data_IF_709191794446
#
_entry.id   IF_709191794446
#
_cell.length_a   1.000
_cell.length_b   1.000
_cell.length_c   1.000
_cell.angle_alpha   90.00
_cell.angle_beta   90.00
_cell.angle_gamma   90.00
#
_symmetry.space_group_name_H-M   'P 1'
#
loop_
_entity.id
_entity.type
_entity.pdbx_description
1 polymer ?
#
# COMPACT_ATOMS: atom_id res chain seq x y z
N UNK A 1 26.90 -19.38 18.17
CA UNK A 1 25.04 -20.11 18.67
C UNK A 1 24.25 -18.87 19.73
N UNK A 2 24.71 -17.84 19.57
CA UNK A 2 23.84 -16.56 19.78
C UNK A 2 23.00 -15.76 19.26
N UNK A 3 22.93 -15.97 18.17
CA UNK A 3 21.89 -14.85 17.01
C UNK A 3 20.99 -15.72 17.01
N UNK A 4 20.30 -16.97 17.73
CA UNK A 4 19.46 -17.56 17.25
C UNK A 4 17.41 -17.24 17.94
N UNK A 5 17.37 -16.12 18.62
CA UNK A 5 16.36 -15.94 19.31
C UNK A 5 15.91 -14.71 19.71
N UNK A 6 16.46 -13.65 19.10
CA UNK A 6 15.98 -12.39 18.79
C UNK A 6 14.78 -12.18 17.53
N UNK A 7 13.80 -12.94 17.77
CA UNK A 7 12.60 -12.27 16.86
C UNK A 7 12.30 -11.00 17.37
N UNK A 8 12.81 -9.76 16.80
CA UNK A 8 12.53 -8.66 17.12
C UNK A 8 11.11 -8.21 16.33
N UNK A 9 9.45 -8.54 17.03
CA UNK A 9 8.53 -8.78 16.24
C UNK A 9 8.74 -6.96 16.62
N UNK A 10 8.42 -6.22 15.13
CA UNK A 10 7.72 -5.02 14.89
C UNK A 10 6.09 -5.33 15.27
N UNK A 11 5.74 -4.71 16.41
CA UNK A 11 4.32 -4.89 17.09
C UNK A 11 3.42 -3.72 16.49
N UNK A 12 2.98 -4.74 15.48
CA UNK A 12 1.12 -4.42 15.44
C UNK A 12 0.55 -4.79 16.54
N UNK A 13 -0.05 -4.08 16.89
CA UNK A 13 -0.92 -3.92 18.21
C UNK A 13 -1.15 -5.60 18.09
N UNK A 14 -1.41 -6.65 19.11
CA UNK A 14 -1.23 -7.96 18.87
C UNK A 14 -2.86 -8.05 18.87
N UNK A 15 -3.59 -7.50 19.64
CA UNK A 15 -4.88 -7.39 20.08
C UNK A 15 -5.79 -7.31 19.07
N UNK A 16 -5.65 -6.69 17.69
CA UNK A 16 -6.26 -6.17 16.75
C UNK A 16 -6.26 -7.58 15.79
N UNK A 17 -5.54 -8.73 15.91
CA UNK A 17 -5.42 -9.39 15.48
C UNK A 17 -5.58 -10.66 16.56
N UNK A 18 -6.09 -10.42 17.60
CA UNK A 18 -6.62 -11.76 18.71
C UNK A 18 -8.40 -11.56 19.52
N UNK A 19 -8.67 -11.99 19.84
CA UNK A 19 -9.63 -11.94 21.01
C UNK A 19 -9.24 -11.16 22.01
N UNK A 20 -8.56 -10.59 22.12
CA UNK A 20 -8.54 -10.04 23.60
C UNK A 20 -9.47 -8.49 23.57
N UNK A 21 -9.75 -8.95 25.18
CA UNK A 21 -10.49 -7.45 25.61
C UNK A 21 -10.06 -6.28 25.74
N UNK A 22 -8.57 -6.23 25.47
CA UNK A 22 -8.13 -5.05 25.62
C UNK A 22 -8.87 -4.22 24.38
N UNK A 23 -9.01 -4.53 22.97
CA UNK A 23 -9.79 -3.50 22.49
C UNK A 23 -11.11 -3.29 23.18
N UNK A 24 -11.84 -3.47 23.86
CA UNK A 24 -13.26 -3.22 24.54
C UNK A 24 -13.10 -1.58 25.33
N UNK A 25 -11.89 -1.95 26.02
CA UNK A 25 -11.27 -0.66 26.67
C UNK A 25 -11.30 0.92 25.10
N UNK A 26 -10.62 0.48 24.40
CA UNK A 26 -10.78 1.92 22.81
C UNK A 26 -12.07 1.93 22.18
N UNK A 27 -12.64 1.34 22.68
CA UNK A 27 -14.05 1.24 21.96
C UNK A 27 -14.94 2.88 21.49
N UNK A 28 -14.63 3.36 23.00
CA UNK A 28 -15.77 4.74 22.78
C UNK A 28 -14.56 5.49 21.96
N UNK A 29 -13.07 5.43 21.94
CA UNK A 29 -12.73 6.03 20.72
C UNK A 29 -12.93 6.58 19.11
N UNK A 30 -13.19 4.44 19.14
CA UNK A 30 -13.35 3.92 17.93
C UNK A 30 -14.61 4.58 17.46
N UNK A 31 -15.58 4.74 18.03
CA UNK A 31 -16.54 5.43 17.80
C UNK A 31 -16.48 7.12 17.64
N UNK A 32 -15.86 7.55 18.45
CA UNK A 32 -15.43 9.18 17.88
C UNK A 32 -14.99 9.00 16.25
N UNK A 33 -13.86 8.38 16.55
CA UNK A 33 -12.83 8.26 15.04
C UNK A 33 -14.06 7.74 13.98
N UNK A 34 -14.54 6.35 14.04
CA UNK A 34 -15.73 6.58 13.31
C UNK A 34 -16.52 7.42 12.60
N UNK A 35 -17.58 8.39 13.55
CA UNK A 35 -18.21 9.20 13.42
C UNK A 35 -18.01 10.21 12.97
N UNK A 36 -16.57 10.84 13.29
CA UNK A 36 -15.53 12.19 12.54
C UNK A 36 -15.63 11.57 10.90
N UNK A 37 -15.43 10.38 10.71
CA UNK A 37 -15.03 9.68 9.60
C UNK A 37 -16.41 9.42 8.60
N UNK A 38 -17.23 9.35 8.91
CA UNK A 38 -18.49 9.44 8.48
C UNK A 38 -19.02 10.42 8.00
N UNK A 39 -19.54 11.78 9.11
CA UNK A 39 -19.60 12.78 8.63
C UNK A 39 -18.78 13.52 7.69
N UNK A 40 -17.16 13.53 7.39
CA UNK A 40 -16.40 13.56 6.72
C UNK A 40 -16.44 13.50 5.41
N UNK A 41 -16.72 11.68 5.27
CA UNK A 41 -17.25 11.09 4.20
C UNK A 41 -18.50 11.77 3.34
N UNK A 42 -19.48 11.77 4.45
CA UNK A 42 -20.79 12.81 3.78
C UNK A 42 -20.77 13.89 3.36
N UNK A 43 -20.23 14.83 4.22
CA UNK A 43 -19.92 15.87 3.50
C UNK A 43 -19.20 16.15 2.15
N UNK A 44 -18.32 15.28 1.83
CA UNK A 44 -17.60 14.90 0.42
C UNK A 44 -18.43 14.52 -0.56
N UNK A 45 -19.38 13.47 0.05
CA UNK A 45 -20.55 12.72 -1.02
C UNK A 45 -21.97 13.43 -1.06
N UNK A 46 -21.80 14.66 -0.25
CA UNK A 46 -23.28 15.37 -0.44
C UNK A 46 -22.72 17.00 -1.26
N UNK A 47 -21.24 16.86 -1.69
CA UNK A 47 -20.88 17.92 -2.46
C UNK A 47 -20.49 19.40 -1.57
N UNK A 48 -20.92 19.38 0.23
CA UNK A 48 -20.94 20.68 0.59
C UNK A 48 -19.00 20.69 1.25
N UNK A 49 -18.45 19.83 1.35
CA UNK A 49 -16.65 19.67 0.85
C UNK A 49 -16.30 19.72 -0.46
N UNK A 50 -15.57 20.34 -1.53
CA UNK A 50 -15.09 20.56 -2.60
C UNK A 50 -14.28 19.56 -2.44
N UNK A 51 -14.54 18.33 -4.15
CA UNK A 51 -13.78 17.28 -4.24
C UNK A 51 -12.86 17.87 -5.88
N UNK A 52 -11.67 17.60 -5.72
CA UNK A 52 -10.98 17.78 -7.22
C UNK A 52 -11.39 16.51 -7.89
N UNK A 53 -11.52 17.08 -9.58
CA UNK A 53 -11.47 16.23 -10.56
C UNK A 53 -10.59 16.72 -11.67
N UNK A 54 -9.68 15.39 -11.52
CA UNK A 54 -8.91 14.99 -12.63
C UNK A 54 -9.32 15.50 -13.79
N UNK A 55 -8.68 15.76 -14.80
CA UNK A 55 -8.87 15.51 -16.72
C UNK A 55 -8.68 14.68 -17.06
N UNK A 56 -8.09 13.59 -16.22
CA UNK A 56 -7.11 12.19 -16.65
C UNK A 56 -8.27 11.12 -15.79
N UNK A 57 -8.49 10.23 -16.12
CA UNK A 57 -9.34 9.03 -15.20
C UNK A 57 -8.13 8.73 -13.99
N UNK A 58 -8.78 8.67 -12.86
CA UNK A 58 -7.72 7.99 -11.95
C UNK A 58 -8.44 6.83 -11.03
N UNK A 59 -7.45 5.66 -10.99
CA UNK A 59 -7.30 5.07 -10.31
C UNK A 59 -6.85 4.75 -8.98
N UNK A 60 -7.80 4.24 -7.98
CA UNK A 60 -7.24 4.27 -6.32
C UNK A 60 -7.08 3.22 -5.85
N UNK A 61 -5.82 2.29 -5.61
CA UNK A 61 -5.06 1.60 -5.06
C UNK A 61 -4.71 2.00 -3.79
N UNK A 62 -6.20 1.39 -2.35
CA UNK A 62 -5.61 1.85 -1.26
C UNK A 62 -6.14 0.48 -0.62
N UNK A 63 -6.02 0.88 0.80
CA UNK A 63 -6.54 -0.50 1.97
C UNK A 63 -7.27 -0.04 3.04
N UNK A 64 -8.39 -0.69 3.67
CA UNK A 64 -9.09 -0.87 4.26
C UNK A 64 -8.60 -0.47 6.40
N UNK A 65 -7.43 -1.47 6.16
CA UNK A 65 -6.62 -1.56 7.62
C UNK A 65 -5.49 -0.87 7.57
N UNK A 66 -4.40 -0.33 8.80
CA UNK A 66 -3.59 0.02 8.96
C UNK A 66 -1.98 -0.63 8.66
N UNK A 67 -1.19 -0.96 8.21
CA UNK A 67 -0.26 -1.91 7.75
C UNK A 67 0.28 -2.15 6.49
N UNK A 68 0.93 -2.94 6.17
CA UNK A 68 1.32 -3.35 4.79
C UNK A 68 0.57 -4.89 4.70
N UNK A 69 -0.07 -4.09 3.42
CA UNK A 69 -1.03 -5.23 2.68
C UNK A 69 -0.91 -5.91 1.43
N UNK A 70 0.57 -5.17 0.96
CA UNK A 70 0.78 -5.38 -0.30
C UNK A 70 0.79 -4.16 -1.70
N UNK A 71 0.08 -3.21 -0.64
CA UNK A 71 0.05 -2.33 -2.13
C UNK A 71 0.87 -1.77 -3.09
N UNK A 72 2.23 -1.43 -2.84
CA UNK A 72 2.79 -1.30 -3.48
C UNK A 72 3.43 -2.58 -4.68
N UNK A 73 3.13 -3.69 -4.48
CA UNK A 73 3.41 -4.68 -5.34
C UNK A 73 2.02 -4.38 -6.67
N UNK A 74 0.94 -4.23 -6.10
CA UNK A 74 -0.14 -4.16 -7.02
C UNK A 74 -0.05 -3.12 -8.08
N UNK A 75 0.24 -1.62 -7.32
CA UNK A 75 0.39 -0.78 -8.01
C UNK A 75 1.56 -0.62 -9.37
N UNK A 76 2.79 -1.76 -8.68
CA UNK A 76 3.29 -2.09 -9.87
C UNK A 76 2.82 -2.56 -10.82
N UNK A 77 2.75 -3.92 -10.40
CA UNK A 77 1.71 -4.99 -11.38
C UNK A 77 1.04 -4.01 -12.40
N UNK A 78 -0.26 -3.15 -11.79
CA UNK A 78 -1.24 -2.46 -12.19
C UNK A 78 -0.69 -1.57 -13.64
N UNK A 79 0.33 -0.68 -13.09
CA UNK A 79 1.21 0.06 -14.05
C UNK A 79 1.80 -0.75 -14.98
N UNK A 80 2.57 -2.31 -14.81
CA UNK A 80 3.49 -2.83 -15.88
C UNK A 80 2.15 -3.38 -16.83
N UNK A 81 0.99 -3.58 -16.21
CA UNK A 81 -0.26 -4.33 -17.54
C UNK A 81 -0.63 -3.49 -18.51
N UNK A 82 -0.90 -2.28 -17.79
CA UNK A 82 -1.61 -1.02 -18.48
C UNK A 82 -0.02 -0.25 -19.35
N UNK A 83 0.44 -0.31 -18.94
CA UNK A 83 1.95 -0.16 -20.37
C UNK A 83 2.18 -1.33 -21.42
N UNK A 84 1.84 -2.24 -20.97
CA UNK A 84 1.96 -3.89 -22.40
C UNK A 84 0.53 -3.40 -23.23
N UNK A 85 -0.61 -2.23 -22.86
CA UNK A 85 -1.44 -1.98 -23.16
C UNK A 85 -1.45 -0.89 -24.39
N UNK A 86 -0.02 -0.49 -23.66
CA UNK A 86 0.10 0.99 -24.65
C UNK A 86 -0.76 2.55 -23.86
N UNK A 87 -0.61 2.08 -22.67
CA UNK A 87 -1.30 3.56 -21.76
C UNK A 87 -0.10 4.52 -20.96
N UNK A 88 0.13 5.22 -21.64
CA UNK A 88 0.97 6.47 -20.61
C UNK A 88 0.46 6.23 -18.88
N UNK A 89 1.03 5.39 -17.77
CA UNK A 89 0.74 5.94 -16.91
C UNK A 89 1.11 6.80 -15.90
N UNK A 90 0.88 8.01 -15.30
CA UNK A 90 1.47 7.96 -14.42
C UNK A 90 0.71 7.78 -12.54
N UNK A 91 1.87 7.93 -11.70
CA UNK A 91 1.87 7.83 -10.11
C UNK A 91 1.58 9.27 -9.48
N UNK A 92 0.69 9.16 -8.50
CA UNK A 92 0.75 10.15 -7.35
C UNK A 92 0.67 9.37 -6.14
N UNK A 93 1.50 9.42 -5.13
CA UNK A 93 1.37 8.96 -3.65
C UNK A 93 1.38 10.62 -3.04
N UNK A 94 1.11 10.15 -1.62
CA UNK A 94 1.48 11.16 -0.35
C UNK A 94 3.03 11.83 -0.34
N UNK A 95 3.44 10.61 -0.72
CA UNK A 95 5.20 10.66 0.11
C UNK A 95 5.65 10.58 1.69
N UNK A 96 4.66 8.85 1.84
CA UNK A 96 4.95 8.66 3.46
C UNK A 96 6.13 8.69 3.49
N UNK A 97 6.87 9.08 4.48
CA UNK A 97 8.33 8.67 5.23
C UNK A 97 9.33 9.50 4.33
N UNK A 98 8.90 10.36 2.96
CA UNK A 98 9.42 11.49 2.76
C UNK A 98 10.05 12.51 3.45
N UNK A 99 11.20 12.86 3.52
CA UNK A 99 11.76 14.16 4.48
C UNK A 99 11.74 15.35 3.71
N UNK A 100 11.04 15.41 2.44
CA UNK A 100 11.07 16.79 1.17
C UNK A 100 10.77 17.73 1.76
N UNK A 101 11.19 18.82 1.72
CA UNK A 101 10.65 20.27 2.31
C UNK A 101 9.75 20.71 1.71
N UNK A 102 9.89 20.54 -0.11
CA UNK A 102 9.69 20.91 -0.98
C UNK A 102 8.71 19.82 -2.19
N UNK A 103 7.16 20.47 -1.93
CA UNK A 103 5.80 19.71 -2.46
C UNK A 103 5.20 20.66 -3.22
N UNK A 104 4.69 19.71 -4.61
CA UNK A 104 4.65 18.57 -5.33
C UNK A 104 6.35 18.10 -5.59
N UNK A 105 6.64 17.36 -5.08
CA UNK A 105 8.48 16.32 -5.65
C UNK A 105 7.88 15.28 -7.05
N UNK A 106 8.36 15.94 -7.98
CA UNK A 106 8.51 14.30 -8.86
C UNK A 106 9.93 13.85 -8.39
N UNK A 107 9.46 11.97 -8.25
CA UNK A 107 10.01 11.27 -8.34
C UNK A 107 10.45 10.53 -9.42
N UNK A 108 12.31 10.19 -9.70
CA UNK A 108 12.62 9.53 -10.59
C UNK A 108 13.23 8.19 -9.83
N UNK A 109 13.86 6.92 -10.37
CA UNK A 109 14.84 6.20 -10.45
C UNK A 109 16.17 6.59 -9.25
N UNK A 110 16.40 7.48 -9.78
CA UNK A 110 17.57 8.43 -9.05
C UNK A 110 17.58 9.31 -7.73
N UNK A 111 15.92 9.55 -7.43
CA UNK A 111 15.80 10.29 -6.06
C UNK A 111 16.16 9.56 -5.39
N UNK A 112 16.98 10.11 -4.18
CA UNK A 112 17.04 9.77 -2.80
C UNK A 112 15.87 9.34 -2.05
N UNK A 113 15.76 8.03 -1.71
CA UNK A 113 14.70 7.42 -1.05
C UNK A 113 14.42 8.62 0.91
N UNK A 114 15.35 9.36 1.30
CA UNK A 114 15.07 9.88 2.20
C UNK A 114 14.40 10.95 1.64
N UNK A 115 14.02 11.36 0.68
CA UNK A 115 13.47 12.69 -0.28
C UNK A 115 12.31 12.62 -0.95
N UNK A 116 12.54 11.11 -1.25
CA UNK A 116 11.20 10.66 -2.48
C UNK A 116 10.42 9.80 -1.14
N UNK A 117 10.78 9.00 -0.67
CA UNK A 117 10.02 7.96 0.55
C UNK A 117 10.06 6.72 -0.29
N UNK A 118 10.60 5.66 -0.11
CA UNK A 118 10.74 4.32 0.04
C UNK A 118 9.85 4.02 -1.92
N UNK A 119 8.27 3.39 -1.12
CA UNK A 119 7.61 3.44 -1.49
C UNK A 119 7.85 4.18 -3.18
N UNK A 120 7.31 5.35 -3.43
CA UNK A 120 7.24 6.07 -4.49
C UNK A 120 8.54 6.01 -5.36
N UNK A 121 9.89 6.01 -4.35
CA UNK A 121 11.25 5.42 -5.68
C UNK A 121 11.06 4.16 -5.64
N UNK A 122 10.76 3.26 -5.00
CA UNK A 122 10.45 1.96 -5.58
C UNK A 122 9.60 1.43 -6.78
N UNK A 123 8.42 1.99 -6.90
CA UNK A 123 7.74 2.25 -7.95
C UNK A 123 8.07 3.06 -9.13
N UNK A 124 9.11 4.28 -8.97
CA UNK A 124 9.47 4.93 -9.80
C UNK A 124 10.77 3.83 -10.82
N UNK A 125 11.46 3.08 -10.05
CA UNK A 125 12.45 2.37 -10.08
C UNK A 125 12.03 1.30 -10.87
N UNK A 126 10.79 0.30 -10.31
CA UNK A 126 10.45 -0.49 -11.08
C UNK A 126 9.92 -0.53 -12.85
N UNK A 127 9.10 0.72 -12.84
CA UNK A 127 7.89 0.75 -13.57
C UNK A 127 8.75 2.02 -14.45
N UNK A 128 9.86 2.82 -14.62
CA UNK A 128 9.91 3.72 -15.39
C UNK A 128 9.23 4.91 -15.70
N UNK A 129 7.69 4.70 -15.05
CA UNK A 129 6.80 6.21 -14.98
C UNK A 129 7.36 7.08 -14.22
N UNK A 130 6.54 8.52 -14.40
CA UNK A 130 6.45 9.40 -13.29
C UNK A 130 5.69 9.12 -12.30
N UNK A 131 6.87 9.70 -10.92
CA UNK A 131 5.71 9.70 -9.69
C UNK A 131 6.07 10.51 -9.12
N UNK A 132 4.93 11.35 -9.03
CA UNK A 132 5.11 12.33 -8.09
C UNK A 132 4.52 12.32 -6.47
N UNK A 133 4.98 13.02 -5.60
CA UNK A 133 4.30 12.73 -3.93
C UNK A 133 4.19 13.95 -3.85
N UNK A 134 2.81 14.42 -2.88
CA UNK A 134 2.70 15.89 -2.22
C UNK A 134 1.36 14.90 -1.39
N UNK A 135 1.48 15.97 0.12
CA UNK A 135 -0.03 15.48 0.83
C UNK A 135 -0.91 16.36 0.36
N UNK A 136 -1.11 17.01 -1.10
CA UNK A 136 -2.16 17.84 -1.41
C UNK A 136 -2.15 16.74 -2.79
N UNK A 137 -3.10 16.00 -2.99
CA UNK A 137 -3.46 15.57 -4.54
C UNK A 137 -3.76 16.15 -5.55
N UNK A 138 -4.26 17.09 -5.42
CA UNK A 138 -4.55 17.82 -6.74
C UNK A 138 -3.14 18.50 -7.15
N UNK A 139 -2.08 19.12 -6.36
CA UNK A 139 -1.05 19.76 -6.54
C UNK A 139 0.00 18.12 -7.53
N UNK A 140 -0.12 17.21 -6.83
CA UNK A 140 0.35 16.24 -7.66
C UNK A 140 0.02 15.76 -8.67
N UNK A 141 -1.24 15.67 -9.02
CA UNK A 141 -1.75 15.95 -10.52
C UNK A 141 -1.52 16.87 -11.51
N UNK A 142 -1.71 18.07 -10.78
CA UNK A 142 -1.25 19.50 -11.55
C UNK A 142 0.23 18.93 -12.10
N UNK A 143 1.35 18.68 -10.92
CA UNK A 143 2.46 18.89 -11.49
C UNK A 143 3.01 18.03 -12.84
N UNK A 144 2.45 16.55 -11.90
CA UNK A 144 2.57 15.41 -13.16
C UNK A 144 1.81 15.84 -14.53
N UNK A 145 0.56 16.32 -14.84
CA UNK A 145 0.20 16.56 -15.92
C UNK A 145 0.73 17.86 -16.89
N UNK A 146 1.32 18.60 -15.62
CA UNK A 146 2.16 19.97 -16.51
C UNK A 146 3.28 19.21 -17.13
N UNK A 147 4.60 18.30 -16.36
CA UNK A 147 5.58 17.83 -16.96
C UNK A 147 5.37 16.24 -17.74
N UNK A 148 4.63 15.56 -17.45
CA UNK A 148 4.46 14.78 -18.26
C UNK A 148 3.03 14.32 -18.84
N UNK A 149 2.63 13.85 -20.07
CA UNK A 149 1.59 13.25 -20.67
C UNK A 149 1.73 11.64 -20.19
N UNK A 150 0.19 11.97 -19.57
CA UNK A 150 -0.41 10.72 -19.14
C UNK A 150 -1.87 10.14 -19.86
N UNK A 151 -2.00 9.12 -19.72
CA UNK A 151 -3.80 8.76 -20.50
C UNK A 151 -4.53 8.40 -19.19
N UNK A 152 -3.88 8.02 -17.97
CA UNK A 152 -4.46 7.66 -16.90
C UNK A 152 -3.32 7.88 -15.64
N UNK A 153 -4.03 8.07 -14.45
CA UNK A 153 -3.26 8.69 -13.16
C UNK A 153 -3.98 7.40 -12.16
N UNK A 154 -2.68 6.71 -11.29
CA UNK A 154 -2.72 5.73 -10.19
C UNK A 154 -2.24 6.65 -8.66
N UNK A 155 -3.12 6.56 -7.82
CA UNK A 155 -3.37 7.19 -6.54
C UNK A 155 -2.94 5.97 -5.98
N UNK A 156 -1.64 5.97 -5.25
CA UNK A 156 -1.28 4.94 -4.25
C UNK A 156 -1.81 5.48 -2.67
N UNK A 157 -2.07 4.96 -2.22
CA UNK A 157 -2.92 4.94 -0.62
C UNK A 157 -3.73 6.16 -0.59
N UNK A 158 -4.52 6.21 -1.59
CA UNK A 158 -5.64 7.04 -1.78
C UNK A 158 -6.90 6.80 -1.46
N UNK A 159 -7.26 5.98 -0.66
CA UNK A 159 -9.22 5.45 -0.55
C UNK A 159 -9.72 6.06 0.17
N UNK A 160 -8.78 6.61 1.44
CA UNK A 160 -9.56 7.66 2.06
C UNK A 160 -9.44 9.56 2.14
N UNK A 161 -8.79 9.41 0.95
CA UNK A 161 -8.60 10.92 0.26
C UNK A 161 -9.63 11.26 -0.94
N UNK A 162 -11.34 11.53 0.10
CA UNK A 162 -12.54 12.08 -0.24
C UNK A 162 -12.36 13.06 -1.25
N UNK A 163 -11.16 13.85 -1.17
CA UNK A 163 -11.19 15.24 -1.75
C UNK A 163 -10.08 14.71 -3.19
N UNK A 164 -10.11 13.99 -3.43
CA UNK A 164 -10.08 13.54 -4.87
C UNK A 164 -11.14 12.66 -5.17
N UNK A 165 -11.59 13.16 -7.00
CA UNK A 165 -12.45 12.11 -7.41
C UNK A 165 -12.03 10.80 -8.41
N UNK A 166 -12.65 9.82 -8.22
CA UNK A 166 -11.77 8.40 -8.88
C UNK A 166 -12.51 8.04 -9.68
N UNK A 167 -11.95 7.02 -10.16
CA UNK A 167 -13.12 6.70 -11.43
C UNK A 167 -12.96 4.67 -11.40
N UNK A 168 -12.26 4.17 -10.68
CA UNK A 168 -12.23 3.17 -9.80
C UNK A 168 -11.50 2.77 -8.60
N UNK A 169 -11.73 2.22 -8.06
CA UNK A 169 -11.02 2.08 -6.62
C UNK A 169 -11.12 0.51 -6.14
N UNK A 170 -9.54 0.51 -6.15
CA UNK A 170 -8.90 -1.06 -5.73
C UNK A 170 -8.70 -1.30 -4.42
N UNK A 171 -8.96 -1.97 -3.52
CA UNK A 171 -8.94 -2.43 -1.93
C UNK A 171 -7.82 -3.53 -2.17
N UNK A 172 -6.88 -3.24 -1.50
CA UNK A 172 -5.53 -3.93 -1.27
C UNK A 172 -5.81 -4.80 0.42
N UNK A 173 -5.90 -6.25 0.31
CA UNK A 173 -6.17 -6.60 1.38
C UNK A 173 -5.05 -7.72 1.78
N UNK A 174 -4.61 -7.95 2.76
CA UNK A 174 -3.90 -8.85 3.32
C UNK A 174 -4.87 -10.35 3.43
N UNK A 175 -4.77 -11.72 2.87
CA UNK A 175 -5.93 -12.35 3.06
C UNK A 175 -5.73 -12.97 4.62
N UNK A 176 -5.20 -13.82 5.34
CA UNK A 176 -4.50 -14.17 6.14
C UNK A 176 -5.17 -12.83 7.53
N UNK A 177 -4.73 -11.87 7.65
CA UNK A 177 -5.13 -11.06 8.87
C UNK A 177 -6.61 -10.03 8.54
N UNK A 178 -6.78 -10.03 7.19
CA UNK A 178 -8.40 -9.33 6.64
C UNK A 178 -8.58 -8.22 6.94
N UNK A 179 -9.50 -8.43 7.97
CA UNK A 179 -10.06 -6.84 9.09
C UNK A 179 -9.93 -6.94 10.33
N UNK A 180 -9.26 -7.77 10.67
CA UNK A 180 -8.65 -8.06 12.27
C UNK A 180 -9.53 -8.58 12.64
N UNK A 181 -9.72 -7.56 13.95
CA UNK A 181 -11.15 -7.95 15.04
C UNK A 181 -11.98 -7.01 14.96
N UNK A 182 -12.02 -6.45 13.20
CA UNK A 182 -13.49 -5.71 12.47
C UNK A 182 -13.72 -4.62 13.42
N UNK A 183 -13.10 -3.81 14.24
CA UNK A 183 -13.04 -2.22 14.46
C UNK A 183 -12.22 -1.53 13.97
N UNK A 184 -12.66 -0.42 14.07
CA UNK A 184 -12.00 0.62 13.26
C UNK A 184 -11.00 1.27 14.72
N UNK A 185 -9.90 2.09 14.25
CA UNK A 185 -9.46 2.45 14.79
C UNK A 185 -9.79 3.49 16.11
N UNK A 186 -9.18 3.15 17.47
CA UNK A 186 -7.93 3.03 17.50
C UNK A 186 -8.07 1.41 18.01
N UNK A 187 -9.22 0.53 18.32
CA UNK A 187 -9.65 -0.31 19.10
C UNK A 187 -9.38 -1.91 17.68
N UNK A 188 -9.80 -1.36 17.14
CA UNK A 188 -8.91 -2.16 15.52
C UNK A 188 -8.37 -1.90 14.61
N UNK A 189 -8.04 -2.61 13.62
CA UNK A 189 -6.60 -2.31 12.57
C UNK A 189 -7.76 -1.13 11.65
N UNK A 190 -8.65 -1.44 11.35
CA UNK A 190 -9.42 -0.74 9.94
C UNK A 190 -9.58 0.78 10.32
N UNK A 191 -9.09 1.44 9.36
CA UNK A 191 -9.95 2.67 9.13
C UNK A 191 -11.09 3.97 8.55
N UNK A 192 -11.80 2.30 7.72
CA UNK A 192 -13.35 2.35 7.63
C UNK A 192 -13.89 1.18 7.92
N UNK A 193 -15.23 1.17 8.00
CA UNK A 193 -16.19 0.29 8.37
C UNK A 193 -15.71 -1.25 7.34
N UNK A 194 -16.32 -2.71 7.70
CA UNK A 194 -16.06 -3.45 6.55
C UNK A 194 -16.88 -3.11 5.09
N UNK A 195 -18.17 -2.49 5.47
CA UNK A 195 -19.08 -1.74 4.80
C UNK A 195 -18.65 -1.41 3.21
N UNK A 196 -17.56 -0.27 3.36
CA UNK A 196 -16.78 -0.19 2.93
C UNK A 196 -16.72 -0.70 1.57
N UNK A 197 -16.03 -2.39 1.68
CA UNK A 197 -15.68 -2.84 0.30
C UNK A 197 -17.54 -3.21 -0.33
N UNK A 198 -18.25 -3.00 -0.07
CA UNK A 198 -19.55 -2.86 -1.21
C UNK A 198 -19.31 -2.06 -2.12
N UNK A 199 -18.43 -0.74 -1.68
CA UNK A 199 -18.68 0.46 -2.68
C UNK A 199 -17.18 0.39 -3.51
N UNK A 200 -16.69 -0.19 -2.93
CA UNK A 200 -15.17 -0.53 -4.02
C UNK A 200 -15.32 -1.66 -5.32
N UNK A 201 -14.19 -1.09 -6.27
CA UNK A 201 -14.72 -1.37 -7.81
C UNK A 201 -14.06 -3.22 -7.74
N UNK A 202 -12.91 -3.32 -6.93
CA UNK A 202 -12.46 -4.53 -6.87
C UNK A 202 -11.46 -4.77 -5.80
N UNK A 203 -11.72 -5.79 -4.85
CA UNK A 203 -10.65 -6.18 -3.62
C UNK A 203 -9.52 -7.20 -3.88
N UNK A 204 -8.19 -6.92 -4.09
CA UNK A 204 -7.10 -7.91 -4.07
C UNK A 204 -6.46 -8.33 -2.98
N UNK A 205 -6.76 -9.92 -2.48
CA UNK A 205 -6.25 -10.41 -1.62
C UNK A 205 -4.50 -10.51 -1.97
N UNK A 206 -3.83 -10.81 -0.99
CA UNK A 206 -2.64 -11.02 -1.27
C UNK A 206 -2.28 -11.97 0.20
N UNK A 207 -1.80 -12.95 -1.29
CA UNK A 207 -1.52 -14.94 -0.12
C UNK A 207 -2.62 -15.71 -0.03
N UNK A 208 -3.60 -15.53 -0.40
CA UNK A 208 -4.23 -16.29 -0.89
C UNK A 208 -6.16 -15.62 -0.98
N UNK A 209 -7.38 -16.39 -0.79
CA UNK A 209 -8.20 -16.18 -1.06
C UNK A 209 -9.00 -16.01 0.44
N UNK A 210 -9.93 -15.11 0.46
CA UNK A 210 -10.82 -15.11 1.58
C UNK A 210 -12.05 -14.55 1.19
N UNK A 211 -13.10 -14.16 1.86
CA UNK A 211 -14.40 -14.24 1.85
C UNK A 211 -14.53 -13.10 0.58
N UNK A 212 -13.89 -11.70 0.83
CA UNK A 212 -13.90 -10.64 0.36
C UNK A 212 -13.15 -10.44 -1.40
N UNK A 213 -12.86 -11.27 -1.72
CA UNK A 213 -11.31 -11.56 -2.53
C UNK A 213 -12.18 -11.68 -4.40
N UNK A 214 -12.29 -10.77 -5.06
CA UNK A 214 -12.23 -10.75 -6.42
C UNK A 214 -11.35 -11.26 -6.99
N UNK A 215 -9.57 -10.95 -6.32
CA UNK A 215 -8.66 -11.11 -7.24
C UNK A 215 -7.74 -11.45 -5.74
N UNK A 216 -6.80 -12.55 -6.82
CA UNK A 216 -5.73 -12.98 -5.76
C UNK A 216 -4.49 -12.28 -6.34
N UNK A 217 -3.90 -12.36 -5.25
CA UNK A 217 -2.30 -11.57 -5.59
C UNK A 217 -1.04 -12.54 -4.72
N UNK A 218 -0.09 -13.23 -5.50
CA UNK A 218 0.80 -14.08 -4.78
C UNK A 218 1.88 -13.14 -4.98
N UNK A 219 3.18 -13.21 -4.40
CA UNK A 219 4.20 -12.83 -4.76
C UNK A 219 5.20 -13.34 -4.51
N UNK A 220 5.72 -14.04 -5.70
CA UNK A 220 6.48 -15.38 -6.42
C UNK A 220 7.78 -15.05 -6.52
N UNK A 221 8.82 -14.52 -5.26
CA UNK A 221 10.67 -14.36 -5.93
C UNK A 221 11.17 -15.45 -7.19
N UNK A 222 11.97 -15.05 -7.44
CA UNK A 222 12.85 -15.64 -8.64
C UNK A 222 13.77 -15.74 -8.06
N UNK A 223 14.24 -14.44 -7.90
CA UNK A 223 16.35 -13.54 -7.88
C UNK A 223 16.05 -13.07 -6.63
N UNK A 224 17.19 -13.15 -6.11
CA UNK A 224 18.32 -12.46 -5.15
C UNK A 224 18.64 -11.80 -5.78
N UNK A 225 19.06 -10.24 -5.12
CA UNK A 225 19.95 -9.38 -6.34
C UNK A 225 20.91 -8.89 -5.05
N UNK A 226 22.07 -8.78 -5.11
CA UNK A 226 23.42 -8.35 -4.42
C UNK A 226 23.28 -7.22 -4.26
N UNK A 227 22.75 -6.40 -3.46
CA UNK A 227 22.86 -4.78 -3.06
C UNK A 227 24.13 -3.95 -3.68
N UNK A 228 25.35 -4.66 -3.53
CA UNK A 228 26.54 -3.94 -3.94
C UNK A 228 26.98 -3.95 -5.52
N UNK A 229 26.85 -5.07 -5.44
CA UNK A 229 27.13 -5.85 -7.27
C UNK A 229 26.01 -5.35 -8.31
N UNK A 230 24.90 -5.34 -8.29
CA UNK A 230 23.29 -5.75 -8.78
C UNK A 230 23.71 -6.76 -9.63
N UNK A 231 24.45 -8.35 -9.25
CA UNK A 231 24.26 -9.25 -9.63
C UNK A 231 22.98 -10.18 -9.40
N UNK A 232 22.42 -10.24 -9.99
CA UNK A 232 21.19 -11.42 -10.18
C UNK A 232 21.46 -13.03 -9.88
N UNK A 233 20.86 -13.33 -8.90
CA UNK A 233 21.11 -15.22 -8.94
C UNK A 233 19.93 -15.83 -8.50
N UNK A 234 19.67 -16.66 -9.02
CA UNK A 234 18.15 -17.44 -8.79
C UNK A 234 18.00 -18.04 -7.05
N UNK A 235 17.05 -17.89 -7.09
CA UNK A 235 16.79 -18.43 -5.37
C UNK A 235 17.33 -19.80 -5.25
N UNK A 236 16.79 -20.78 -6.33
CA UNK A 236 17.10 -21.94 -6.00
C UNK A 236 18.26 -22.45 -5.89
N UNK A 237 19.67 -21.52 -6.02
CA UNK A 237 21.11 -21.66 -5.33
C UNK A 237 21.33 -21.04 -4.44
N UNK A 238 20.38 -20.74 -3.40
CA UNK A 238 20.75 -20.61 -1.92
C UNK A 238 19.79 -22.00 -1.01
N UNK A 239 20.93 -22.63 -0.47
CA UNK A 239 20.00 -23.68 0.44
C UNK A 239 20.09 -22.96 1.73
N UNK A 240 20.63 -22.29 2.57
CA UNK A 240 21.00 -21.43 3.70
C UNK A 240 21.41 -19.95 3.46
N UNK A 241 20.75 -19.31 4.67
CA UNK A 241 21.18 -17.95 4.63
C UNK A 241 20.00 -17.36 6.16
N UNK A 242 20.72 -16.26 6.58
CA UNK A 242 20.03 -15.02 7.33
C UNK A 242 19.29 -13.99 6.54
N UNK A 243 18.04 -14.18 7.32
CA UNK A 243 17.41 -13.30 6.34
C UNK A 243 16.96 -12.21 7.52
N UNK A 244 16.55 -10.89 7.27
CA UNK A 244 15.95 -9.70 7.47
C UNK A 244 14.85 -9.30 6.59
N UNK A 245 13.58 -8.55 7.30
CA UNK A 245 12.67 -7.82 6.62
C UNK A 245 11.65 -6.76 7.62
N UNK A 246 12.17 -5.52 6.83
CA UNK A 246 11.12 -4.25 7.39
C UNK A 246 10.19 -4.48 6.86
N UNK A 247 8.91 -5.47 6.61
CA UNK A 247 7.71 -5.60 6.22
C UNK A 247 6.75 -5.47 7.01
N UNK A 248 5.91 -4.97 6.67
CA UNK A 248 4.19 -5.07 6.52
C UNK A 248 3.98 -6.93 7.72
N UNK A 249 4.40 -8.15 7.08
CA UNK A 249 4.32 -9.76 7.53
C UNK A 249 5.41 -10.04 7.42
N UNK A 250 6.22 -9.72 8.56
CA UNK A 250 7.67 -10.44 7.70
C UNK A 250 7.45 -12.13 8.06
N UNK A 251 6.47 -12.17 8.59
CA UNK A 251 6.65 -13.97 9.20
C UNK A 251 6.36 -14.81 7.58
N UNK A 252 5.52 -14.20 7.09
CA UNK A 252 5.41 -14.39 5.57
C UNK A 252 6.81 -14.69 4.55
N UNK A 253 6.82 -14.26 4.61
CA UNK A 253 8.51 -13.41 4.15
C UNK A 253 9.78 -14.69 4.70
N UNK A 254 9.75 -15.00 5.63
CA UNK A 254 10.68 -15.86 6.10
C UNK A 254 9.97 -17.33 5.78
N UNK A 255 8.58 -17.86 5.94
CA UNK A 255 8.32 -18.90 5.44
C UNK A 255 7.97 -18.92 4.15
N UNK A 256 7.86 -17.80 3.08
CA UNK A 256 8.28 -18.18 1.60
C UNK A 256 9.55 -18.90 1.25
N UNK A 257 10.91 -18.02 2.41
CA UNK A 257 12.13 -18.79 2.03
C UNK A 257 12.38 -20.31 2.64
N UNK A 258 11.76 -20.22 3.27
CA UNK A 258 11.14 -22.00 4.01
C UNK A 258 11.05 -22.84 2.92
N UNK A 259 10.16 -22.51 2.65
CA UNK A 259 9.42 -23.25 1.28
C UNK A 259 10.01 -23.17 0.00
N UNK A 260 10.81 -22.30 0.14
CA UNK A 260 12.08 -22.71 -1.53
C UNK A 260 13.10 -23.38 -0.28
N UNK A 261 13.22 -24.00 0.49
CA UNK A 261 14.05 -25.12 0.87
C UNK A 261 15.42 -24.05 1.38
N UNK A 262 15.43 -22.88 1.28
CA UNK A 262 16.32 -21.64 2.48
C UNK A 262 16.24 -22.18 3.98
N UNK A 263 17.55 -22.57 4.33
CA UNK A 263 17.53 -22.58 5.74
C UNK A 263 17.66 -21.28 6.42
N UNK A 264 17.14 -20.91 6.88
CA UNK A 264 17.50 -19.88 7.95
C UNK A 264 18.09 -19.65 9.27
#
# INVERSE_FOLDING_TARGET
>A
NVFAQNQYRINEMPFWYSNSKLAWLFLPFSLLFWLISQIRRALFSLNILSSYKSPKPVIIVGNLSVGGNGKTPVVVWLVEELQKQGLRVGVISRGYGSQSKIYPLLVTSETDPVQGGDEPVLIAKRTGVPVVISPNRQHAIELLLKTQDCDLIISDDGLQHYKLQRDIEIVVMDAERALGNGFVLPAGPLRELPSRLKSVDFVITNGGKNAYSDAIMQLVPHYAINLVTAEKRLLSEFSQGSAIAGIGNPQRFFTMLENLNIHL
#
